data_IF_934808299350
#
_entry.id   IF_934808299350
#
_cell.length_a   1.000
_cell.length_b   1.000
_cell.length_c   1.000
_cell.angle_alpha   90.00
_cell.angle_beta   90.00
_cell.angle_gamma   90.00
#
_symmetry.space_group_name_H-M   'P 1'
#
loop_
_entity.id
_entity.type
_entity.pdbx_description
1 polymer ?
#
# COMPACT_ATOMS: atom_id res chain seq x y z
N UNK A 1 4.96 -0.31 1.46
CA UNK A 1 3.36 0.33 0.85
C UNK A 1 3.28 1.80 1.34
N UNK A 2 3.81 2.05 1.88
CA UNK A 2 3.17 4.20 2.79
C UNK A 2 3.94 5.19 2.07
N UNK A 3 5.01 4.81 1.61
CA UNK A 3 6.09 5.15 0.87
C UNK A 3 5.91 5.59 -0.51
N UNK A 4 5.53 4.45 -1.18
CA UNK A 4 5.18 4.24 -2.48
C UNK A 4 4.29 4.95 -2.83
N UNK A 5 2.52 5.73 -2.07
CA UNK A 5 1.75 5.89 -1.92
C UNK A 5 2.08 7.65 -2.10
N UNK A 6 2.86 7.91 -0.71
CA UNK A 6 3.63 9.47 -0.73
C UNK A 6 4.25 9.74 -1.95
N UNK A 7 5.25 9.02 -2.78
CA UNK A 7 5.86 9.07 -3.85
C UNK A 7 4.79 9.59 -5.08
N UNK A 8 3.50 9.02 -4.82
CA UNK A 8 2.60 9.75 -5.70
C UNK A 8 1.90 10.76 -5.63
N UNK A 9 2.00 11.37 -4.06
CA UNK A 9 1.72 12.85 -3.78
C UNK A 9 0.74 12.33 -2.99
N UNK A 10 0.20 11.50 -2.48
CA UNK A 10 -1.01 10.96 -1.69
C UNK A 10 -0.32 11.09 -0.20
N UNK A 11 -1.61 11.46 0.34
CA UNK A 11 -1.18 11.08 2.26
C UNK A 11 -1.70 9.37 2.08
N UNK A 12 -0.92 8.46 2.71
CA UNK A 12 -1.42 6.85 2.77
C UNK A 12 -2.53 6.76 3.72
N UNK A 13 -3.38 5.91 3.66
CA UNK A 13 -4.58 5.75 4.01
C UNK A 13 -5.15 4.34 3.79
N UNK A 14 -4.42 3.53 4.79
CA UNK A 14 -4.30 2.25 4.77
C UNK A 14 -5.57 1.48 5.57
N UNK A 15 -5.83 -0.10 5.05
CA UNK A 15 -6.85 -0.91 5.27
C UNK A 15 -6.16 -2.10 5.38
N UNK A 16 -5.74 -2.77 6.35
CA UNK A 16 -5.90 -4.48 6.33
C UNK A 16 -6.59 -5.22 6.46
N UNK A 17 -7.18 -6.23 4.87
CA UNK A 17 -8.20 -6.62 4.52
C UNK A 17 -7.95 -7.76 5.22
N UNK A 18 -9.51 -8.18 5.56
CA UNK A 18 -9.64 -9.93 5.44
C UNK A 18 -11.36 -10.20 5.50
N UNK A 19 -11.60 -11.77 5.90
CA UNK A 19 -12.94 -11.89 5.73
C UNK A 19 -13.14 -11.75 7.36
N UNK A 20 -12.92 -10.81 8.05
CA UNK A 20 -13.37 -10.86 9.04
C UNK A 20 -13.37 -8.67 9.58
N UNK A 21 -14.47 -8.30 9.97
CA UNK A 21 -14.38 -6.88 10.71
C UNK A 21 -14.03 -6.83 11.82
N UNK A 22 -12.96 -6.14 12.53
CA UNK A 22 -12.03 -5.89 14.04
C UNK A 22 -12.74 -6.90 15.32
N UNK A 23 -12.21 -7.97 14.54
CA UNK A 23 -12.73 -9.78 15.53
C UNK A 23 -13.47 -9.88 15.49
N UNK A 24 -14.29 -10.21 14.39
CA UNK A 24 -16.12 -10.95 14.52
C UNK A 24 -15.33 -12.23 13.71
N UNK A 25 -14.32 -12.67 13.18
CA UNK A 25 -14.15 -13.61 13.11
C UNK A 25 -12.66 -14.19 13.09
N UNK A 26 -11.84 -15.34 13.89
CA UNK A 26 -10.96 -15.53 14.03
C UNK A 26 -9.97 -17.32 12.78
N UNK A 27 -10.32 -16.72 11.53
CA UNK A 27 -9.99 -17.05 10.35
C UNK A 27 -8.23 -16.81 10.44
N UNK A 28 -7.69 -17.75 10.07
CA UNK A 28 -5.99 -17.40 10.30
C UNK A 28 -5.61 -16.25 9.74
N UNK A 29 -6.09 -16.12 8.27
CA UNK A 29 -5.99 -14.81 7.50
C UNK A 29 -6.32 -13.50 8.60
N UNK A 30 -7.58 -13.00 9.43
CA UNK A 30 -7.43 -12.34 10.57
C UNK A 30 -6.77 -12.00 11.68
N UNK A 31 -6.69 -13.21 12.15
CA UNK A 31 -5.78 -13.35 13.34
C UNK A 31 -4.50 -12.74 12.30
N UNK A 32 -3.53 -13.24 11.27
CA UNK A 32 -2.01 -12.73 10.62
C UNK A 32 -2.86 -11.33 10.98
N UNK A 33 -3.78 -10.46 10.13
CA UNK A 33 -3.80 -8.96 9.65
C UNK A 33 -4.15 -8.27 11.09
N UNK A 34 -4.39 -8.75 12.29
CA UNK A 34 -4.77 -8.28 13.79
C UNK A 34 -3.12 -7.98 14.00
N UNK A 35 -2.83 -9.05 14.42
CA UNK A 35 -0.98 -8.85 14.94
C UNK A 35 -0.34 -8.41 13.67
N UNK A 36 -0.21 -8.17 12.57
CA UNK A 36 0.11 -6.84 12.13
C UNK A 36 0.13 -5.53 12.03
N UNK A 37 -1.12 -5.69 12.61
CA UNK A 37 -2.32 -4.36 12.68
C UNK A 37 -1.15 -3.58 14.36
N UNK A 38 -1.07 -4.53 14.90
CA UNK A 38 -0.26 -4.17 16.41
C UNK A 38 0.84 -4.49 16.24
N UNK A 39 1.29 -4.63 15.40
CA UNK A 39 3.20 -4.28 15.07
C UNK A 39 3.21 -3.25 14.48
N UNK A 40 2.46 -2.53 13.58
CA UNK A 40 2.36 -1.27 12.87
C UNK A 40 1.64 -0.44 14.20
N UNK A 41 1.21 -0.35 14.33
CA UNK A 41 0.94 0.70 15.53
C UNK A 41 1.99 1.12 16.27
N UNK A 42 2.73 -0.24 16.89
CA UNK A 42 4.03 0.10 17.58
C UNK A 42 4.97 0.80 16.57
N UNK A 43 5.34 0.63 15.73
CA UNK A 43 6.22 1.04 14.68
C UNK A 43 5.93 1.75 14.11
N UNK A 44 4.97 2.22 13.75
CA UNK A 44 4.53 3.24 12.94
C UNK A 44 3.28 4.16 13.41
N UNK A 45 3.11 4.90 14.53
CA UNK A 45 2.26 5.55 15.57
C UNK A 45 1.29 6.40 14.69
N UNK A 46 2.27 7.31 13.60
CA UNK A 46 2.01 8.20 12.90
C UNK A 46 1.23 7.79 11.63
N UNK A 47 1.24 6.37 11.21
CA UNK A 47 0.69 6.38 9.86
C UNK A 47 -0.91 5.58 10.15
N UNK A 48 -1.74 6.42 9.25
CA UNK A 48 -3.13 6.22 9.18
C UNK A 48 -3.32 4.45 8.94
N UNK A 49 -3.28 3.43 9.13
CA UNK A 49 -3.34 2.36 9.25
C UNK A 49 -4.65 1.69 10.33
N UNK A 50 -5.72 0.84 9.71
CA UNK A 50 -6.57 0.27 10.26
C UNK A 50 -6.79 -1.02 9.66
N UNK A 51 -7.47 -2.08 10.57
CA UNK A 51 -8.03 -3.13 10.06
C UNK A 51 -8.31 -4.12 11.57
N UNK A 52 -8.54 -5.28 11.20
CA UNK A 52 -8.80 -5.95 10.07
C UNK A 52 -10.03 -5.92 9.87
N UNK A 53 -10.74 -6.12 8.33
CA UNK A 53 -11.68 -4.95 8.13
C UNK A 53 -11.98 -5.96 6.70
N UNK A 54 -13.57 -5.62 6.15
CA UNK A 54 -13.72 -6.20 4.75
C UNK A 54 -13.96 -4.95 4.18
N UNK A 55 -13.68 -5.11 2.66
CA UNK A 55 -13.63 -4.35 1.48
C UNK A 55 -14.45 -3.28 1.46
N UNK A 56 -15.37 -3.86 1.97
CA UNK A 56 -16.43 -2.18 1.37
C UNK A 56 -16.60 -1.20 2.84
N UNK A 57 -15.76 -2.15 4.04
CA UNK A 57 -15.89 -1.84 5.45
C UNK A 57 -14.34 -0.24 5.24
N UNK A 58 -13.92 -0.91 4.38
CA UNK A 58 -12.67 -0.01 4.25
C UNK A 58 -12.66 1.21 3.32
N UNK A 59 -13.81 1.11 2.19
CA UNK A 59 -13.77 1.76 0.51
C UNK A 59 -14.98 2.68 1.41
N UNK A 60 -15.83 2.02 2.18
CA UNK A 60 -17.18 3.00 2.57
C UNK A 60 -17.05 3.65 4.25
N UNK A 61 -16.75 5.07 4.05
CA UNK A 61 -16.43 5.81 5.20
C UNK A 61 -18.00 5.57 6.38
N UNK A 62 -19.10 5.98 5.72
CA UNK A 62 -20.11 6.03 6.37
C UNK A 62 -20.50 4.15 6.91
N UNK A 63 -20.31 3.50 6.41
CA UNK A 63 -20.81 2.42 6.81
C UNK A 63 -19.48 1.87 7.66
N UNK A 64 -18.36 2.19 7.75
CA UNK A 64 -17.26 1.86 8.85
C UNK A 64 -17.76 2.85 9.90
N UNK A 65 -17.83 4.27 9.95
CA UNK A 65 -18.31 5.17 11.00
C UNK A 65 -19.47 4.57 11.72
N UNK A 66 -20.19 4.18 11.39
CA UNK A 66 -21.76 3.59 12.17
C UNK A 66 -21.46 2.36 12.89
N UNK A 67 -20.50 1.27 12.41
CA UNK A 67 -20.11 0.20 12.79
C UNK A 67 -18.82 0.17 13.92
N UNK A 68 -17.75 1.25 13.56
CA UNK A 68 -16.86 1.11 13.98
C UNK A 68 -16.35 2.89 14.05
N UNK A 69 -16.92 3.87 14.99
CA UNK A 69 -16.61 5.26 15.61
C UNK A 69 -15.21 5.39 15.76
N UNK A 70 -14.92 4.61 16.31
CA UNK A 70 -13.89 4.79 17.09
C UNK A 70 -12.48 4.69 15.60
N UNK A 71 -12.87 4.32 14.46
CA UNK A 71 -11.54 3.59 13.80
C UNK A 71 -10.65 5.03 13.40
N UNK A 72 -8.94 4.08 13.78
CA UNK A 72 -8.04 5.67 13.24
C UNK A 72 -8.24 5.87 11.30
N UNK A 73 -8.78 5.44 11.04
CA UNK A 73 -8.75 5.56 9.80
C UNK A 73 -10.13 6.53 9.24
N UNK A 74 -9.39 7.80 8.57
CA UNK A 74 -10.10 9.17 8.28
C UNK A 74 -10.18 9.03 7.05
N UNK A 75 -12.19 9.16 6.38
CA UNK A 75 -12.26 9.07 5.32
C UNK A 75 -11.85 7.64 4.67
N UNK A 76 -12.15 7.52 3.55
CA UNK A 76 -11.79 6.70 1.87
C UNK A 76 -10.61 5.52 2.26
N UNK A 77 -10.24 4.54 2.51
CA UNK A 77 -9.03 3.93 2.52
C UNK A 77 -8.48 3.95 0.68
N UNK A 78 -7.32 3.94 0.95
CA UNK A 78 -6.66 4.59 -0.65
C UNK A 78 -5.61 3.47 -1.00
N UNK A 79 -5.37 2.74 0.04
CA UNK A 79 -4.15 1.75 -0.06
C UNK A 79 -4.69 0.52 0.93
N UNK A 80 -4.97 -1.01 -0.12
CA UNK A 80 -5.58 -1.85 0.62
C UNK A 80 -4.45 -2.63 0.74
N UNK A 81 -4.18 -3.54 1.71
CA UNK A 81 -3.45 -4.60 2.33
C UNK A 81 -4.03 -5.77 2.32
N UNK A 82 -3.78 -7.11 1.12
CA UNK A 82 -4.47 -7.88 1.26
C UNK A 82 -3.75 -9.30 2.33
N UNK A 83 -4.31 -9.92 2.61
CA UNK A 83 -3.68 -11.00 3.53
C UNK A 83 -2.66 -11.98 3.09
N UNK A 84 -2.62 -12.51 1.89
CA UNK A 84 -1.65 -13.24 0.71
C UNK A 84 -1.63 -12.57 -0.65
N UNK A 85 -1.01 -13.13 -1.32
CA UNK A 85 -0.93 -13.12 -2.62
C UNK A 85 -1.91 -13.39 -3.58
N UNK A 86 -2.66 -14.53 -3.33
CA UNK A 86 -3.33 -14.63 -3.78
C UNK A 86 -5.18 -13.96 -3.80
N UNK A 87 -5.58 -14.00 -2.54
CA UNK A 87 -6.12 -12.58 -2.43
C UNK A 87 -5.72 -11.02 -3.05
N UNK A 88 -4.31 -10.23 -3.30
CA UNK A 88 -4.43 -9.17 -3.62
C UNK A 88 -3.81 -9.68 -5.44
N UNK A 89 -3.89 -10.77 -5.57
CA UNK A 89 -4.30 -10.84 -7.31
C UNK A 89 -5.52 -11.31 -8.04
N UNK A 90 -6.21 -11.83 -7.70
CA UNK A 90 -7.69 -11.78 -7.20
C UNK A 90 -8.18 -10.42 -7.28
N UNK A 91 -7.95 -9.47 -6.48
CA UNK A 91 -8.29 -8.30 -6.15
C UNK A 91 -8.30 -7.66 -7.33
N UNK A 92 -6.91 -7.22 -7.73
CA UNK A 92 -6.20 -6.57 -8.57
C UNK A 92 -7.18 -6.79 -10.13
N UNK A 93 -6.82 -7.96 -10.11
CA UNK A 93 -7.77 -8.48 -11.55
C UNK A 93 -8.98 -8.22 -11.78
N UNK A 94 -9.98 -8.02 -10.66
CA UNK A 94 -11.08 -7.86 -10.55
C UNK A 94 -11.21 -6.30 -11.10
N UNK A 95 -10.34 -5.48 -9.93
CA UNK A 95 -10.37 -3.97 -10.18
C UNK A 95 -9.75 -3.54 -11.63
N UNK A 96 -8.98 -4.08 -12.14
CA UNK A 96 -8.38 -3.86 -13.31
C UNK A 96 -9.60 -3.98 -14.69
N UNK A 97 -10.33 -5.20 -14.07
CA UNK A 97 -11.53 -5.45 -15.32
C UNK A 97 -12.11 -4.33 -15.11
N UNK A 98 -13.08 -4.24 -13.97
CA UNK A 98 -14.16 -3.55 -13.74
C UNK A 98 -13.82 -2.23 -13.61
N UNK A 99 -12.99 -1.73 -13.58
CA UNK A 99 -12.75 -0.19 -13.70
C UNK A 99 -11.68 0.16 -14.99
N UNK A 100 -12.44 2.12 -15.26
CA UNK A 100 -12.04 1.85 -16.80
C UNK A 100 -10.49 2.85 -16.46
N UNK A 101 -9.79 2.14 -14.91
CA UNK A 101 -8.35 3.00 -14.98
C UNK A 101 -7.34 2.29 -15.39
N UNK A 102 -6.34 3.03 -15.11
CA UNK A 102 -4.77 2.64 -16.13
C UNK A 102 -4.33 1.93 -14.52
N UNK A 103 -3.57 0.62 -15.36
CA UNK A 103 -2.80 0.21 -14.18
C UNK A 103 -1.69 0.34 -14.19
N UNK A 104 -0.99 0.82 -13.34
CA UNK A 104 0.77 0.86 -12.91
C UNK A 104 1.18 -0.21 -12.13
N UNK A 105 1.77 -1.07 -12.53
CA UNK A 105 2.53 -1.91 -11.72
C UNK A 105 2.41 -3.51 -12.69
N UNK A 106 3.38 -4.44 -11.98
CA UNK A 106 3.51 -4.53 -10.11
C UNK A 106 4.77 -4.00 -9.96
N UNK A 107 4.70 -3.31 -8.86
CA UNK A 107 6.04 -2.40 -7.98
C UNK A 107 6.34 -3.62 -7.60
N UNK A 108 7.63 -3.61 -7.52
CA UNK A 108 8.29 -4.41 -6.64
C UNK A 108 9.31 -3.59 -5.69
N UNK A 109 8.67 -4.05 -4.17
CA UNK A 109 9.14 -3.01 -3.26
C UNK A 109 10.37 -3.72 -2.25
N UNK A 110 11.68 -3.35 -1.50
CA UNK A 110 12.53 -3.83 -0.78
C UNK A 110 13.35 -4.19 -1.40
N UNK A 111 13.71 -3.80 -2.60
CA UNK A 111 14.78 -3.93 -3.82
C UNK A 111 16.07 -2.73 -3.96
N UNK A 112 17.44 -3.32 -3.51
CA UNK A 112 18.59 -2.60 -3.32
C UNK A 112 18.53 -1.69 -4.31
N UNK A 113 17.93 -1.51 -5.30
CA UNK A 113 18.11 -0.81 -6.56
C UNK A 113 16.57 -0.98 -7.50
N UNK A 114 16.09 0.13 -7.97
CA UNK A 114 14.72 0.03 -8.48
C UNK A 114 14.73 -1.21 -9.99
N UNK A 115 13.76 -2.26 -9.64
CA UNK A 115 13.35 -3.05 -10.47
C UNK A 115 11.73 -3.40 -10.90
N UNK A 116 11.46 -3.43 -11.82
CA UNK A 116 9.88 -3.62 -12.03
C UNK A 116 9.76 -4.68 -12.70
N UNK A 117 8.35 -5.65 -12.78
CA UNK A 117 8.36 -6.99 -13.35
C UNK A 117 7.36 -6.13 -14.72
N UNK A 118 7.66 -6.58 -16.22
CA UNK A 118 6.85 -6.18 -17.08
C UNK A 118 6.25 -7.54 -17.73
N UNK A 119 4.94 -7.60 -17.70
CA UNK A 119 4.34 -9.35 -18.63
C UNK A 119 4.24 -8.43 -20.26
N UNK A 120 4.29 -10.33 -20.58
CA UNK A 120 4.63 -9.69 -22.77
C UNK A 120 3.42 -9.19 -22.88
N UNK A 121 2.06 -9.28 -22.10
CA UNK A 121 1.14 -8.37 -22.83
C UNK A 121 0.64 -6.64 -22.12
N UNK A 122 1.99 -6.34 -21.81
CA UNK A 122 2.20 -4.83 -21.50
C UNK A 122 2.07 -3.92 -22.88
N UNK A 123 1.52 -3.02 -22.85
CA UNK A 123 0.80 -2.20 -23.59
C UNK A 123 1.99 -0.97 -23.71
N UNK A 124 1.88 -0.28 -24.49
CA UNK A 124 3.37 0.95 -25.09
C UNK A 124 3.32 1.52 -23.74
N UNK A 125 2.16 2.36 -23.42
CA UNK A 125 1.50 2.90 -22.42
C UNK A 125 2.17 2.32 -20.97
N UNK A 126 1.89 1.39 -20.85
CA UNK A 126 1.83 0.68 -19.80
C UNK A 126 3.71 0.72 -19.21
N UNK A 127 4.40 0.45 -20.51
CA UNK A 127 6.12 0.17 -20.69
C UNK A 127 6.40 1.66 -20.10
N UNK A 128 5.91 2.48 -21.37
CA UNK A 128 5.93 3.95 -20.69
C UNK A 128 6.07 4.27 -18.84
N UNK A 129 4.72 4.54 -18.69
CA UNK A 129 4.59 4.41 -17.19
C UNK A 129 5.71 3.29 -16.08
N UNK A 130 6.02 2.43 -16.09
CA UNK A 130 6.55 1.54 -15.26
C UNK A 130 8.00 1.91 -15.74
N UNK A 131 8.60 2.47 -16.90
CA UNK A 131 9.53 3.48 -17.27
C UNK A 131 10.02 4.66 -16.30
N UNK A 132 9.11 5.44 -16.51
CA UNK A 132 8.97 6.64 -15.91
C UNK A 132 8.85 6.41 -13.99
N UNK A 133 8.00 5.58 -13.20
CA UNK A 133 8.38 5.07 -12.29
C UNK A 133 9.98 4.74 -11.89
N UNK A 134 10.30 3.66 -12.39
CA UNK A 134 11.92 3.22 -12.55
C UNK A 134 12.45 4.40 -12.61
N UNK A 135 12.43 5.14 -13.47
CA UNK A 135 13.46 6.68 -12.72
C UNK A 135 13.23 7.48 -11.91
N UNK A 136 11.93 8.25 -11.45
CA UNK A 136 11.95 8.68 -10.36
C UNK A 136 12.37 8.41 -9.31
N UNK A 137 11.89 6.46 -9.01
CA UNK A 137 12.47 5.95 -8.00
C UNK A 137 14.10 6.30 -7.89
N UNK A 138 15.08 5.99 -9.05
CA UNK A 138 16.37 5.82 -8.59
C UNK A 138 16.79 7.19 -8.92
N UNK A 139 16.24 8.50 -9.17
CA UNK A 139 16.73 9.86 -8.95
C UNK A 139 16.38 9.65 -7.61
N UNK A 140 15.31 9.83 -6.87
CA UNK A 140 14.81 10.06 -5.24
C UNK A 140 15.84 9.14 -4.26
N UNK A 141 16.60 8.25 -5.33
CA UNK A 141 17.45 7.33 -3.89
C UNK A 141 18.86 8.23 -3.98
N UNK A 142 19.14 8.44 -5.26
CA UNK A 142 20.19 9.21 -5.78
C UNK A 142 19.96 10.24 -4.52
N UNK A 143 18.95 10.81 -4.57
CA UNK A 143 19.08 12.24 -3.69
C UNK A 143 19.29 11.97 -2.12
N UNK A 144 18.69 11.16 -2.06
CA UNK A 144 18.59 10.70 -0.79
C UNK A 144 19.98 10.13 -0.37
N UNK A 145 21.04 9.57 -1.00
CA UNK A 145 21.94 9.11 -0.47
C UNK A 145 23.10 10.28 -0.21
N UNK A 146 22.70 10.85 -1.65
CA UNK A 146 23.97 12.62 -1.58
C UNK A 146 23.85 13.29 -0.31
N UNK A 147 22.01 13.43 0.16
CA UNK A 147 22.48 14.20 0.99
C UNK A 147 22.60 13.26 2.84
N UNK A 148 22.45 11.84 2.79
CA UNK A 148 22.94 11.45 3.95
C UNK A 148 24.25 11.22 3.55
N UNK A 149 25.38 10.70 3.25
CA UNK A 149 27.20 11.34 2.73
C UNK A 149 27.29 12.70 3.12
N UNK A 150 26.02 13.54 2.93
CA UNK A 150 26.71 15.19 3.52
C UNK A 150 26.59 15.12 4.64
N UNK A 151 25.59 15.06 5.00
CA UNK A 151 25.20 14.96 6.33
C UNK A 151 26.57 14.26 7.44
N UNK A 152 26.52 13.13 7.08
CA UNK A 152 27.76 12.34 7.74
C UNK A 152 29.29 13.21 7.79
N UNK A 153 29.25 13.24 6.97
CA UNK A 153 30.45 14.41 6.42
C UNK A 153 31.03 15.66 7.22
N UNK A 154 29.50 16.54 7.74
CA UNK A 154 29.49 17.31 8.49
C UNK A 154 29.47 17.19 10.40
N UNK A 155 29.35 15.84 10.21
CA UNK A 155 29.35 15.33 11.39
C UNK A 155 30.84 14.98 12.22
N UNK A 156 31.84 14.65 11.08
CA UNK A 156 33.03 14.31 11.76
C UNK A 156 34.15 15.16 11.66
#
# INVERSE_FOLDING_TARGET
AAEQVKRFGLEPKMALLSASNFGSNDFAQSVKMREALQILHERAPALEVEGEMHSDTALNPEVRNEMFPNSRLNGQANTLIMPDLTSANIAYNLVKTLSNGISVGPLLLGLSAPAHVLHGSATVRGVLNMTAVAVVEAQTRSIEQNISRALDAQAG
#
